data_IF_921350968077
#
_entry.id   IF_921350968077
#
_cell.length_a   1.000
_cell.length_b   1.000
_cell.length_c   1.000
_cell.angle_alpha   90.00
_cell.angle_beta   90.00
_cell.angle_gamma   90.00
#
_symmetry.space_group_name_H-M   'P 1'
#
loop_
_entity.id
_entity.type
_entity.pdbx_description
1 polymer ?
#
# COMPACT_ATOMS: atom_id res chain seq x y z
N UNK A 1 31.82 11.30 -17.86
CA UNK A 1 30.91 10.16 -18.14
C UNK A 1 29.16 10.61 -17.53
N UNK A 2 28.35 9.92 -18.18
CA UNK A 2 26.95 10.16 -18.05
C UNK A 2 26.87 10.05 -16.40
N UNK A 3 26.30 11.24 -15.47
CA UNK A 3 25.62 10.73 -13.96
C UNK A 3 24.82 9.79 -14.37
N UNK A 4 25.05 8.16 -13.41
CA UNK A 4 24.29 6.99 -12.87
C UNK A 4 23.49 7.20 -11.95
N UNK A 5 21.97 7.06 -12.39
CA UNK A 5 20.82 7.26 -11.11
C UNK A 5 19.97 5.82 -11.32
N UNK A 6 20.35 5.50 -10.32
CA UNK A 6 19.58 4.17 -10.14
C UNK A 6 18.07 4.39 -9.59
N UNK A 7 16.86 3.75 -10.00
CA UNK A 7 15.78 3.84 -9.28
C UNK A 7 15.01 2.73 -9.11
N UNK A 8 15.13 2.62 -7.52
CA UNK A 8 14.34 1.23 -6.91
C UNK A 8 12.97 0.93 -6.87
N UNK A 9 12.34 0.45 -7.41
CA UNK A 9 11.04 0.42 -7.52
C UNK A 9 10.19 0.94 -8.79
N UNK A 10 9.05 0.05 -9.99
CA UNK A 10 8.83 0.15 -11.24
C UNK A 10 7.33 1.12 -10.49
N UNK A 11 6.97 1.33 -9.30
CA UNK A 11 5.55 2.03 -8.65
C UNK A 11 5.49 3.43 -9.23
N UNK A 12 4.50 3.87 -8.98
CA UNK A 12 4.26 5.03 -9.09
C UNK A 12 5.13 6.02 -9.02
N UNK A 13 5.96 6.33 -7.60
CA UNK A 13 6.62 7.07 -7.68
C UNK A 13 7.94 6.81 -8.65
N UNK A 14 8.60 5.53 -8.33
CA UNK A 14 9.43 5.25 -9.31
C UNK A 14 9.88 5.33 -10.66
N UNK A 15 8.05 4.86 -11.34
CA UNK A 15 8.15 5.31 -12.57
C UNK A 15 7.97 7.08 -13.21
N UNK A 16 7.54 7.69 -12.05
CA UNK A 16 7.40 9.26 -12.35
C UNK A 16 8.92 9.67 -12.32
N UNK A 17 9.42 9.60 -11.30
CA UNK A 17 11.27 10.04 -10.87
C UNK A 17 12.11 9.85 -11.97
N UNK A 18 11.68 8.47 -12.68
CA UNK A 18 12.88 8.31 -13.56
C UNK A 18 12.75 8.69 -14.83
N UNK A 19 11.06 9.09 -15.02
CA UNK A 19 10.68 10.00 -16.12
C UNK A 19 11.19 11.29 -16.34
N UNK A 20 10.84 11.99 -14.68
CA UNK A 20 11.13 13.63 -14.43
C UNK A 20 12.86 13.37 -14.97
N UNK A 21 13.80 12.88 -14.09
CA UNK A 21 14.98 12.72 -14.22
C UNK A 21 15.67 12.09 -15.72
N UNK A 22 14.98 11.22 -15.99
CA UNK A 22 15.21 11.04 -17.56
C UNK A 22 15.64 12.15 -18.72
N UNK A 23 14.04 12.90 -18.00
CA UNK A 23 13.81 14.71 -19.46
C UNK A 23 15.10 15.39 -18.89
N UNK A 24 14.91 15.63 -17.68
CA UNK A 24 15.94 16.40 -17.02
C UNK A 24 17.30 16.40 -17.49
N UNK A 25 17.95 14.97 -17.09
CA UNK A 25 19.14 14.83 -17.17
C UNK A 25 19.97 14.74 -18.91
N UNK A 26 19.05 14.54 -19.48
CA UNK A 26 18.72 14.31 -21.31
C UNK A 26 20.11 13.27 -21.34
N UNK A 27 21.55 13.81 -21.60
CA UNK A 27 22.50 13.25 -22.27
C UNK A 27 23.32 12.88 -20.99
N UNK A 28 23.42 13.99 -19.68
CA UNK A 28 24.19 14.35 -19.26
C UNK A 28 24.22 12.99 -17.82
N UNK A 29 23.38 12.43 -18.07
CA UNK A 29 22.74 11.20 -17.06
C UNK A 29 22.26 9.89 -18.21
N UNK A 30 22.59 9.05 -17.06
CA UNK A 30 21.84 7.28 -17.48
C UNK A 30 20.88 6.97 -16.57
N UNK A 31 19.57 6.86 -16.44
CA UNK A 31 18.52 6.31 -15.64
C UNK A 31 17.84 5.06 -15.77
N UNK A 32 18.64 4.26 -14.66
CA UNK A 32 18.03 2.58 -14.57
C UNK A 32 17.07 2.37 -13.41
N UNK A 33 16.01 1.79 -13.70
CA UNK A 33 14.39 1.16 -13.25
C UNK A 33 14.93 0.15 -12.80
N UNK A 34 14.91 -0.67 -11.70
CA UNK A 34 14.98 -2.10 -11.12
C UNK A 34 13.36 -2.16 -10.93
N UNK A 35 13.15 -3.37 -11.04
CA UNK A 35 11.78 -3.76 -10.51
C UNK A 35 12.00 -5.35 -10.79
N UNK A 36 11.27 -5.86 -9.44
CA UNK A 36 11.30 -7.73 -9.65
C UNK A 36 10.20 -7.91 -10.54
N UNK A 37 8.72 -7.27 -11.48
CA UNK A 37 7.97 -7.91 -11.95
C UNK A 37 7.79 -7.16 -13.28
N UNK A 38 8.52 -6.21 -13.86
CA UNK A 38 8.57 -5.63 -14.94
C UNK A 38 6.52 -5.01 -15.18
N UNK A 39 6.00 -4.78 -14.34
CA UNK A 39 4.70 -4.82 -14.30
C UNK A 39 4.02 -3.54 -13.10
N UNK A 40 3.45 -2.86 -13.72
CA UNK A 40 3.26 -1.30 -12.97
C UNK A 40 1.32 -2.08 -12.53
N UNK A 41 1.52 -1.61 -11.51
CA UNK A 41 0.23 -2.08 -10.75
C UNK A 41 -0.84 -0.75 -10.49
N UNK A 42 -1.92 0.06 -10.94
CA UNK A 42 -2.63 0.84 -9.91
C UNK A 42 -3.51 0.28 -9.01
N UNK A 43 -2.85 0.14 -8.05
CA UNK A 43 -3.35 -0.01 -6.99
C UNK A 43 -5.00 0.22 -6.72
N UNK A 44 -5.08 1.58 -6.60
CA UNK A 44 -6.29 2.49 -5.82
C UNK A 44 -7.61 1.45 -6.64
N UNK A 45 -7.32 0.99 -8.34
CA UNK A 45 -8.39 0.30 -8.84
C UNK A 45 -8.80 -1.16 -8.15
N UNK A 46 -7.92 -1.55 -6.82
CA UNK A 46 -8.46 -2.49 -6.49
C UNK A 46 -9.36 -2.79 -5.27
N UNK A 47 -10.33 -1.60 -5.34
CA UNK A 47 -11.59 -1.50 -4.38
C UNK A 47 -12.35 -1.24 -5.37
N UNK A 48 -12.42 -1.02 -6.79
CA UNK A 48 -13.23 -1.34 -7.70
C UNK A 48 -13.51 -2.79 -8.22
N UNK A 49 -12.10 -2.88 -8.29
CA UNK A 49 -11.93 -5.01 -8.56
C UNK A 49 -12.54 -5.74 -6.89
N UNK A 50 -12.62 -5.62 -6.11
CA UNK A 50 -13.31 -6.19 -4.98
C UNK A 50 -14.47 -6.15 -5.30
N UNK A 51 -15.42 -4.93 -5.48
CA UNK A 51 -16.60 -5.06 -5.74
C UNK A 51 -17.03 -5.22 -6.91
N UNK A 52 -16.30 -5.69 -8.16
CA UNK A 52 -16.95 -6.56 -9.59
C UNK A 52 -16.69 -5.35 -10.85
N UNK A 53 -16.80 -3.83 -10.33
CA UNK A 53 -16.99 -2.13 -11.25
C UNK A 53 -15.38 -2.24 -12.08
N UNK A 54 -14.04 -3.59 -11.95
CA UNK A 54 -13.27 -3.65 -12.76
C UNK A 54 -12.46 -4.90 -13.62
N UNK A 55 -11.46 -5.10 -13.91
CA UNK A 55 -11.09 -6.18 -14.32
C UNK A 55 -9.76 -5.82 -14.31
N UNK A 56 -9.11 -6.85 -13.49
CA UNK A 56 -7.67 -6.78 -12.81
C UNK A 56 -6.44 -6.33 -14.30
N UNK A 57 -6.63 -6.94 -15.20
CA UNK A 57 -6.21 -6.84 -16.33
C UNK A 57 -6.21 -5.28 -17.07
N UNK A 58 -6.75 -4.50 -16.54
CA UNK A 58 -7.13 -3.27 -16.63
C UNK A 58 -6.32 -2.67 -16.42
N UNK A 59 -5.69 -2.62 -14.70
CA UNK A 59 -5.52 -2.36 -13.59
C UNK A 59 -3.71 -2.89 -13.43
N UNK A 60 -3.22 -3.70 -14.45
CA UNK A 60 -1.79 -3.93 -14.73
C UNK A 60 -1.19 -3.71 -16.19
N UNK A 61 -0.14 -3.01 -16.35
CA UNK A 61 1.06 -2.55 -17.69
C UNK A 61 1.98 -3.19 -17.73
N UNK A 62 2.59 -3.62 -18.51
CA UNK A 62 3.72 -3.47 -18.73
C UNK A 62 5.09 -1.65 -18.81
N UNK A 63 5.45 -2.41 -17.22
CA UNK A 63 6.36 -0.92 -16.92
C UNK A 63 7.49 -0.14 -18.19
N UNK A 64 7.51 -1.08 -18.72
CA UNK A 64 8.42 -0.70 -20.34
C UNK A 64 7.51 0.26 -20.95
N UNK A 65 6.27 0.37 -21.17
CA UNK A 65 5.40 1.09 -21.61
C UNK A 65 5.06 2.38 -21.15
N UNK A 66 5.42 2.50 -19.66
CA UNK A 66 5.24 4.02 -19.16
C UNK A 66 6.40 4.54 -18.83
N UNK A 67 7.96 4.19 -19.09
CA UNK A 67 8.95 4.37 -19.11
C UNK A 67 9.66 5.17 -20.21
N UNK A 68 10.27 6.34 -20.31
CA UNK A 68 10.44 7.46 -21.51
C UNK A 68 11.93 5.91 -22.66
N UNK A 69 12.14 6.18 -23.19
CA UNK A 69 13.27 5.40 -24.37
C UNK A 69 14.31 5.31 -23.73
N UNK A 70 14.93 6.67 -23.22
CA UNK A 70 15.94 6.81 -22.57
C UNK A 70 15.99 6.33 -21.26
N UNK A 71 15.44 5.73 -20.89
CA UNK A 71 15.10 4.73 -19.33
C UNK A 71 15.73 3.57 -19.20
N UNK A 72 16.49 3.04 -18.77
CA UNK A 72 16.66 1.72 -18.58
C UNK A 72 15.81 0.44 -17.78
N UNK A 73 15.28 -0.62 -18.28
CA UNK A 73 14.71 -1.20 -17.20
C UNK A 73 15.45 -2.12 -16.94
N UNK A 74 15.69 -2.79 -15.71
CA UNK A 74 16.09 -4.26 -15.07
C UNK A 74 15.36 -5.29 -14.55
N UNK A 75 14.47 -6.08 -15.41
CA UNK A 75 13.64 -6.89 -14.58
C UNK A 75 13.97 -7.90 -13.54
N UNK A 76 14.38 -7.39 -12.40
CA UNK A 76 15.07 -8.56 -11.44
C UNK A 76 14.93 -8.01 -9.82
N UNK A 77 14.91 -8.66 -8.95
CA UNK A 77 14.83 -8.23 -7.54
C UNK A 77 16.44 -8.10 -7.37
N UNK A 78 16.37 -6.73 -6.45
CA UNK A 78 17.65 -5.62 -5.94
C UNK A 78 17.27 -6.80 -4.44
N UNK A 79 18.72 -7.03 -3.82
CA UNK A 79 18.52 -7.79 -2.69
C UNK A 79 19.25 -6.61 -1.48
N UNK A 80 20.51 -5.92 -1.87
CA UNK A 80 21.17 -4.84 -1.09
C UNK A 80 21.36 -3.43 -1.80
N UNK A 81 21.46 -2.91 -1.41
CA UNK A 81 22.16 -1.66 -1.92
C UNK A 81 23.17 -1.01 -0.86
N UNK A 82 24.68 -0.69 -1.19
CA UNK A 82 25.56 -0.20 -0.68
C UNK A 82 25.76 1.12 -1.34
N UNK A 83 25.85 2.18 -0.36
CA UNK A 83 25.88 3.44 -0.39
C UNK A 83 27.46 3.92 -0.41
N UNK A 84 28.33 3.07 0.22
CA UNK A 84 29.66 3.66 0.20
C UNK A 84 30.58 3.12 -1.01
N UNK A 85 29.81 2.10 -1.11
CA UNK A 85 30.63 1.20 -2.57
C UNK A 85 29.59 1.75 -4.28
N UNK A 86 28.42 1.88 -3.58
CA UNK A 86 27.59 3.40 -5.10
C UNK A 86 27.28 1.70 -5.64
N UNK A 87 26.80 0.82 -5.69
CA UNK A 87 26.13 -0.59 -6.26
C UNK A 87 24.84 -1.16 -5.32
N UNK A 88 23.93 -1.31 -6.12
CA UNK A 88 22.92 -2.10 -6.12
C UNK A 88 23.25 -3.54 -6.74
N UNK A 89 22.93 -4.97 -5.49
CA UNK A 89 23.21 -6.31 -5.41
C UNK A 89 21.96 -6.53 -5.93
N UNK A 90 21.89 -7.49 -7.02
CA UNK A 90 20.43 -8.38 -7.69
C UNK A 90 20.91 -9.90 -6.85
N UNK A 91 19.61 -10.51 -6.71
CA UNK A 91 19.24 -11.71 -6.79
C UNK A 91 19.78 -12.48 -7.25
N UNK A 92 20.45 -12.31 -8.60
CA UNK A 92 21.21 -13.96 -9.74
C UNK A 92 22.84 -13.67 -9.61
N UNK A 93 23.04 -12.77 -8.59
CA UNK A 93 24.74 -12.50 -8.42
C UNK A 93 25.66 -11.52 -9.01
N UNK A 94 24.39 -10.47 -10.00
CA UNK A 94 25.04 -9.61 -10.67
C UNK A 94 25.18 -7.91 -9.60
N UNK A 95 25.57 -6.78 -10.15
CA UNK A 95 25.75 -5.70 -9.51
C UNK A 95 25.07 -4.16 -10.83
N UNK A 96 24.80 -3.14 -9.98
CA UNK A 96 24.13 -1.79 -11.26
C UNK A 96 25.33 -0.93 -10.21
N UNK A 97 26.29 -0.11 -10.63
CA UNK A 97 26.27 0.57 -10.05
C UNK A 97 25.42 1.90 -10.24
N UNK A 98 25.76 3.11 -9.33
CA UNK A 98 24.85 4.27 -9.41
C UNK A 98 26.05 5.38 -9.40
N UNK A 99 26.17 6.56 -8.78
CA UNK A 99 26.31 7.70 -8.40
C UNK A 99 25.01 8.11 -7.52
N UNK A 100 23.83 7.86 -7.86
CA UNK A 100 22.48 8.46 -7.23
C UNK A 100 21.45 7.65 -7.18
N UNK A 101 20.90 7.19 -5.99
CA UNK A 101 19.71 6.58 -6.10
C UNK A 101 18.30 7.05 -5.43
N UNK A 102 17.54 6.60 -6.03
CA UNK A 102 15.99 6.83 -5.51
C UNK A 102 15.47 5.65 -4.94
N UNK A 103 14.93 5.67 -3.46
CA UNK A 103 13.94 4.18 -3.00
C UNK A 103 12.93 4.69 -3.50
N UNK A 104 11.77 3.88 -4.43
CA UNK A 104 10.80 4.17 -4.42
C UNK A 104 9.93 2.94 -4.19
N UNK A 105 10.27 2.10 -3.66
CA UNK A 105 10.22 1.04 -3.23
C UNK A 105 9.06 0.36 -2.51
N UNK A 106 7.98 1.73 -1.91
CA UNK A 106 6.70 1.38 -1.12
C UNK A 106 6.71 0.69 -0.33
N UNK A 107 5.73 -0.02 -0.15
CA UNK A 107 5.55 -0.69 1.56
C UNK A 107 4.71 -2.26 1.19
N UNK A 108 5.52 -2.95 2.06
CA UNK A 108 4.80 -4.71 1.58
C UNK A 108 3.61 -4.83 2.91
N UNK A 109 2.77 -5.82 2.15
CA UNK A 109 2.20 -6.48 3.34
C UNK A 109 2.84 -7.51 4.35
N UNK A 110 2.14 -7.50 5.73
CA UNK A 110 2.75 -8.74 6.12
C UNK A 110 1.69 -9.00 7.15
N UNK A 111 0.98 -9.87 6.33
CA UNK A 111 -0.43 -10.24 7.15
C UNK A 111 -0.12 -11.21 8.20
N UNK A 112 0.87 -12.13 8.27
CA UNK A 112 1.35 -13.00 9.43
C UNK A 112 1.71 -12.58 10.46
N UNK A 113 1.61 -11.13 10.63
CA UNK A 113 1.93 -10.51 12.01
C UNK A 113 0.49 -10.52 12.50
N UNK A 114 -0.37 -11.08 12.31
CA UNK A 114 -2.05 -10.90 13.03
C UNK A 114 -2.37 -12.10 12.83
N UNK A 115 -2.19 -12.77 14.41
CA UNK A 115 -2.69 -14.15 14.26
C UNK A 115 -4.13 -14.64 13.65
N UNK A 116 -4.08 -15.83 12.74
CA UNK A 116 -5.36 -15.73 12.02
C UNK A 116 -5.77 -14.97 10.56
N UNK A 117 -5.55 -14.26 11.01
CA UNK A 117 -5.79 -13.14 9.31
C UNK A 117 -5.55 -13.66 8.22
N UNK A 118 -4.75 -14.06 7.68
CA UNK A 118 -4.85 -14.88 6.04
C UNK A 118 -5.65 -16.20 6.39
N UNK A 119 -5.96 -16.89 7.51
CA UNK A 119 -6.86 -17.85 7.21
C UNK A 119 -8.60 -17.23 7.42
N UNK A 120 -8.52 -16.27 7.88
CA UNK A 120 -10.11 -15.33 8.68
C UNK A 120 -10.55 -14.28 8.04
N UNK A 121 -10.12 -13.51 7.29
CA UNK A 121 -10.33 -12.42 6.59
C UNK A 121 -9.87 -12.39 4.71
N UNK A 122 -10.56 -10.92 4.50
CA UNK A 122 -10.08 -10.44 3.46
C UNK A 122 -9.55 -9.20 2.95
N UNK A 123 -8.78 -9.12 1.90
CA UNK A 123 -8.19 -7.61 1.87
C UNK A 123 -8.07 -7.31 0.44
N UNK A 124 -7.88 -5.73 0.51
CA UNK A 124 -8.03 -5.77 -1.49
C UNK A 124 -6.63 -4.88 -1.19
N UNK A 125 -5.68 -4.60 -0.76
CA UNK A 125 -4.45 -4.05 -0.78
C UNK A 125 -3.58 -4.82 -2.26
N UNK A 126 -3.91 -6.01 -2.47
CA UNK A 126 -3.59 -6.62 -3.39
C UNK A 126 -4.22 -7.37 -4.45
N UNK A 127 -3.93 -7.63 -5.45
CA UNK A 127 -4.70 -7.91 -6.69
C UNK A 127 -5.30 -9.15 -6.50
N UNK A 128 -4.42 -10.22 -6.05
CA UNK A 128 -5.26 -11.71 -5.60
C UNK A 128 -6.57 -11.38 -4.33
N UNK A 129 -6.09 -10.38 -3.07
CA UNK A 129 -6.82 -10.44 -2.12
C UNK A 129 -8.37 -9.37 -2.65
N UNK A 130 -7.93 -8.32 -3.37
CA UNK A 130 -9.45 -7.98 -4.20
C UNK A 130 -10.09 -8.67 -4.66
N UNK A 131 -9.43 -10.14 -5.69
CA UNK A 131 -10.12 -11.24 -6.57
C UNK A 131 -10.93 -12.44 -5.31
N UNK A 132 -10.33 -12.40 -4.50
CA UNK A 132 -10.70 -13.48 -3.21
C UNK A 132 -11.99 -12.26 -2.83
N UNK A 133 -11.80 -11.24 -2.74
CA UNK A 133 -12.70 -10.86 -1.83
C UNK A 133 -13.86 -10.36 -2.63
N UNK A 134 -13.89 -10.12 -3.98
CA UNK A 134 -14.94 -10.12 -5.21
C UNK A 134 -15.92 -11.40 -4.77
N UNK A 135 -14.97 -12.92 -4.83
CA UNK A 135 -15.98 -14.00 -4.96
C UNK A 135 -16.80 -13.94 -3.70
N UNK A 136 -16.11 -13.47 -2.00
CA UNK A 136 -16.58 -13.47 -1.23
C UNK A 136 -17.91 -12.82 -1.04
N UNK A 137 -17.61 -11.11 -1.76
CA UNK A 137 -18.82 -10.59 -1.78
C UNK A 137 -20.01 -10.57 -2.80
N UNK A 138 -19.51 -12.13 -3.83
CA UNK A 138 -20.67 -12.21 -4.48
C UNK A 138 -21.23 -13.06 -4.34
N UNK A 139 -20.82 -14.21 -2.78
CA UNK A 139 -21.69 -15.34 -2.22
C UNK A 139 -22.28 -14.64 -1.00
N UNK A 140 -21.71 -13.83 -0.68
CA UNK A 140 -22.32 -13.18 0.92
C UNK A 140 -24.55 -12.81 0.62
N UNK A 141 -24.50 -13.29 1.63
CA UNK A 141 -25.86 -12.91 1.40
C UNK A 141 -26.92 -12.30 1.96
N UNK A 142 -26.04 -11.51 3.60
CA UNK A 142 -26.93 -11.27 5.22
C UNK A 142 -25.60 -11.43 6.06
N UNK A 143 -25.39 -10.85 6.69
CA UNK A 143 -25.00 -11.16 8.00
C UNK A 143 -23.98 -9.90 8.82
N UNK A 144 -23.02 -9.94 9.27
CA UNK A 144 -21.97 -8.71 9.69
C UNK A 144 -20.59 -8.94 8.87
N UNK A 145 -20.72 -7.49 8.63
CA UNK A 145 -19.18 -7.14 7.80
C UNK A 145 -18.77 -6.59 8.09
N UNK A 146 -17.91 -7.25 8.78
CA UNK A 146 -16.58 -6.16 9.45
C UNK A 146 -15.76 -5.84 8.58
N UNK A 147 -15.21 -4.32 9.02
CA UNK A 147 -13.82 -3.92 8.09
C UNK A 147 -12.97 -3.38 8.96
N UNK A 148 -11.81 -4.13 9.10
CA UNK A 148 -11.39 -3.60 10.31
C UNK A 148 -9.49 -2.91 10.04
N UNK A 149 -8.82 -2.32 10.65
CA UNK A 149 -7.50 -1.68 10.18
C UNK A 149 -6.61 -2.39 11.46
N UNK A 150 -5.48 -3.55 10.56
CA UNK A 150 -4.93 -4.31 11.54
C UNK A 150 -3.46 -3.98 12.02
N UNK A 151 -3.29 -2.76 11.45
CA UNK A 151 -1.67 -2.26 11.58
C UNK A 151 -1.67 -0.43 10.59
N UNK A 152 -0.83 0.22 11.53
CA UNK A 152 -0.35 1.40 11.14
C UNK A 152 1.25 2.03 11.03
N UNK A 153 1.78 2.35 10.28
CA UNK A 153 1.14 3.01 9.54
C UNK A 153 1.03 2.03 8.36
N UNK A 154 -0.36 2.35 7.18
CA UNK A 154 -0.89 1.62 5.85
C UNK A 154 -1.22 2.51 4.91
N UNK A 155 -0.92 2.26 3.88
CA UNK A 155 -1.49 2.67 2.26
C UNK A 155 -2.57 3.26 2.14
N UNK A 156 -3.08 4.62 1.60
CA UNK A 156 -4.28 4.82 1.33
C UNK A 156 -5.37 5.06 2.67
N UNK A 157 -5.22 5.42 3.25
CA UNK A 157 -5.96 5.82 4.78
C UNK A 157 -7.24 5.88 4.39
N UNK A 158 -7.97 6.77 3.56
CA UNK A 158 -9.12 6.39 2.95
C UNK A 158 -9.90 5.61 2.55
N UNK A 159 -9.17 4.63 1.86
CA UNK A 159 -9.16 3.58 1.28
C UNK A 159 -10.59 2.31 2.14
N UNK A 160 -10.36 2.23 3.59
CA UNK A 160 -11.56 1.21 4.49
C UNK A 160 -12.58 2.20 4.41
N UNK A 161 -12.72 3.71 4.70
CA UNK A 161 -13.76 4.79 4.85
C UNK A 161 -14.57 4.19 3.87
N UNK A 162 -13.59 4.35 2.11
CA UNK A 162 -14.43 4.20 1.10
C UNK A 162 -15.23 2.73 0.87
N UNK A 163 -14.15 2.11 1.44
CA UNK A 163 -14.83 0.65 0.65
C UNK A 163 -16.26 0.31 1.72
N UNK A 164 -16.02 1.08 2.77
CA UNK A 164 -17.54 0.49 3.82
C UNK A 164 -18.58 1.51 3.33
N UNK A 165 -18.55 2.46 2.58
CA UNK A 165 -19.67 3.01 1.25
C UNK A 165 -19.76 2.23 0.86
N UNK A 166 -18.68 1.95 -0.11
CA UNK A 166 -19.38 1.09 -1.32
C UNK A 166 -19.67 -0.61 -1.06
N UNK A 167 -19.55 -1.21 -0.15
CA UNK A 167 -20.25 -2.02 -0.06
C UNK A 167 -21.44 -1.92 0.14
N UNK A 168 -22.05 -0.93 1.31
CA UNK A 168 -23.08 -0.55 1.68
C UNK A 168 -23.97 0.05 -0.05
N UNK A 169 -23.61 0.15 -0.72
CA UNK A 169 -24.12 0.63 -1.63
C UNK A 169 -24.21 -0.60 -2.63
N UNK A 170 -23.26 -1.14 -2.55
CA UNK A 170 -23.32 -2.66 -3.29
C UNK A 170 -24.29 -3.52 -2.93
N UNK A 171 -25.15 -3.40 -1.30
CA UNK A 171 -25.38 -4.52 -0.70
C UNK A 171 -26.90 -3.66 -1.02
N UNK A 172 -27.02 -2.53 -1.10
CA UNK A 172 -27.96 -2.09 -1.63
C UNK A 172 -28.89 -2.22 -2.92
N UNK A 173 -27.89 -2.07 -4.12
CA UNK A 173 -28.09 -2.99 -5.29
C UNK A 173 -28.37 -4.14 -5.07
N UNK A 174 -28.11 -5.12 -4.16
CA UNK A 174 -28.24 -6.10 -4.35
C UNK A 174 -29.44 -7.21 -3.52
N UNK A 175 -29.94 -6.00 -2.79
CA UNK A 175 -31.13 -5.69 -2.24
C UNK A 175 -30.95 -6.68 -1.03
N UNK A 176 -29.96 -6.97 -0.30
CA UNK A 176 -29.29 -8.07 1.32
C UNK A 176 -29.32 -7.05 1.92
N UNK A 177 -29.12 -5.19 1.48
CA UNK A 177 -28.36 -4.58 2.39
C UNK A 177 -29.18 -4.33 4.18
N UNK A 178 -30.58 -4.56 4.11
CA UNK A 178 -31.47 -4.77 5.60
C UNK A 178 -31.08 -5.92 6.31
N UNK A 179 -29.91 -6.88 5.11
CA UNK A 179 -30.00 -8.09 5.93
C UNK A 179 -28.82 -8.35 6.65
N UNK A 180 -27.74 -7.16 6.09
CA UNK A 180 -26.34 -7.08 6.72
C UNK A 180 -26.13 -6.15 7.65
N UNK A 181 -25.40 -6.11 8.16
CA UNK A 181 -24.78 -5.19 9.37
C UNK A 181 -23.62 -4.76 8.68
N UNK A 182 -23.16 -3.11 8.59
CA UNK A 182 -21.92 -2.93 8.39
C UNK A 182 -20.85 -2.50 9.59
N UNK A 183 -19.31 -3.02 9.84
CA UNK A 183 -19.26 -2.21 11.25
C UNK A 183 -17.55 -1.64 10.72
N UNK A 184 -17.22 -0.62 10.70
CA UNK A 184 -15.57 0.14 10.32
C UNK A 184 -15.00 -0.05 11.95
N UNK A 185 -14.44 -1.01 12.01
CA UNK A 185 -13.34 -0.95 13.25
C UNK A 185 -11.75 -0.18 13.49
N UNK A 186 -12.04 0.75 13.78
CA UNK A 186 -11.06 2.04 13.57
C UNK A 186 -10.17 1.74 15.25
N UNK A 187 -8.59 1.96 15.09
CA UNK A 187 -7.81 1.83 15.82
C UNK A 187 -7.99 3.25 16.63
N UNK A 188 -8.67 4.15 16.62
CA UNK A 188 -8.79 5.97 16.11
C UNK A 188 -9.97 6.29 16.99
N UNK A 189 -10.21 7.01 17.52
CA UNK A 189 -10.75 7.48 18.21
C UNK A 189 -12.44 8.02 17.65
N UNK A 190 -12.13 8.17 16.25
CA UNK A 190 -12.56 8.46 14.69
C UNK A 190 -12.47 7.38 13.50
N UNK A 191 -13.36 7.72 12.15
CA UNK A 191 -13.60 6.95 11.65
C UNK A 191 -12.37 7.54 10.55
N UNK A 192 -11.53 8.29 10.94
CA UNK A 192 -10.51 8.84 9.85
C UNK A 192 -9.79 9.85 11.06
N UNK A 193 -8.40 9.55 9.82
CA UNK A 193 -7.15 10.44 10.33
C UNK A 193 -7.82 12.26 10.67
N UNK A 194 -7.69 12.14 9.64
CA UNK A 194 -8.54 14.00 9.65
C UNK A 194 -9.52 13.95 10.38
N UNK A 195 -9.38 14.84 11.43
CA UNK A 195 -10.45 15.52 11.94
C UNK A 195 -11.59 16.29 11.35
N UNK A 196 -11.36 17.26 10.66
CA UNK A 196 -12.46 17.71 10.28
C UNK A 196 -12.68 17.04 9.03
N UNK A 197 -12.59 15.85 8.17
CA UNK A 197 -12.97 14.88 7.59
C UNK A 197 -14.04 13.88 8.22
N UNK A 198 -12.97 13.75 9.21
CA UNK A 198 -14.26 12.68 10.12
C UNK A 198 -15.38 13.03 10.52
N UNK A 199 -15.49 14.72 10.88
CA UNK A 199 -16.70 14.93 11.31
C UNK A 199 -17.57 15.40 10.53
N UNK A 200 -17.40 14.97 9.06
CA UNK A 200 -17.88 15.11 7.63
C UNK A 200 -19.03 13.95 7.39
N UNK A 201 -17.58 12.64 7.80
CA UNK A 201 -17.80 11.31 7.37
C UNK A 201 -18.93 10.61 8.22
N UNK A 202 -18.93 10.86 9.60
CA UNK A 202 -19.57 10.21 10.41
C UNK A 202 -20.99 10.27 10.50
N UNK A 203 -21.78 11.41 10.34
CA UNK A 203 -23.02 11.19 10.14
C UNK A 203 -23.80 10.71 8.99
N UNK A 204 -22.63 10.59 7.30
CA UNK A 204 -22.91 9.85 6.65
C UNK A 204 -23.31 8.34 6.84
N UNK A 205 -21.86 7.62 7.27
CA UNK A 205 -21.81 6.88 7.87
C UNK A 205 -23.13 6.56 8.85
N UNK A 206 -23.70 7.07 9.86
CA UNK A 206 -24.82 7.35 10.71
C UNK A 206 -25.96 7.33 9.51
N UNK A 207 -26.18 7.86 9.20
CA UNK A 207 -27.38 7.91 7.81
C UNK A 207 -27.79 7.16 6.67
N UNK A 208 -26.35 5.91 6.54
CA UNK A 208 -26.32 4.89 6.08
C UNK A 208 -26.60 3.56 6.78
N UNK A 209 -26.83 3.68 8.04
CA UNK A 209 -26.21 2.90 9.20
C UNK A 209 -25.34 1.67 9.05
N UNK A 210 -24.31 2.36 8.65
CA UNK A 210 -23.08 1.89 8.69
C UNK A 210 -22.29 2.67 10.62
N UNK A 211 -22.00 1.20 11.04
CA UNK A 211 -21.56 1.14 12.57
C UNK A 211 -20.06 1.71 12.95
N UNK A 212 -19.94 2.37 13.70
CA UNK A 212 -17.91 2.92 13.75
C UNK A 212 -17.83 2.15 15.23
N UNK A 213 -17.01 1.40 15.20
CA UNK A 213 -16.13 0.92 16.82
C UNK A 213 -14.51 1.75 16.61
N UNK A 214 -14.80 2.50 17.83
CA UNK A 214 -12.97 3.02 17.91
C UNK A 214 -12.57 2.53 18.91
N UNK A 215 -11.14 2.94 18.79
CA UNK A 215 -10.06 2.01 19.91
C UNK A 215 -9.83 0.66 19.73
N UNK A 216 -10.59 0.00 18.47
CA UNK A 216 -10.50 -1.33 18.37
C UNK A 216 -8.74 -1.82 17.80
N UNK A 217 -8.00 -2.09 18.21
CA UNK A 217 -6.78 -2.25 17.78
C UNK A 217 -6.63 -3.70 17.70
N UNK A 218 -7.00 -4.28 16.03
CA UNK A 218 -6.83 -5.89 15.80
C UNK A 218 -5.82 -6.56 16.50
N UNK A 219 -6.07 -7.26 17.58
CA UNK A 219 -4.86 -8.60 17.98
C UNK A 219 -4.57 -9.66 17.30
N UNK A 220 -5.94 -10.58 17.08
CA UNK A 220 -5.99 -11.76 16.54
C UNK A 220 -7.23 -11.70 15.95
N UNK A 221 -7.85 -13.07 14.44
CA UNK A 221 -8.61 -13.39 14.23
C UNK A 221 -9.11 -15.06 14.45
N UNK A 222 -9.81 -15.28 15.08
CA UNK A 222 -10.48 -16.94 15.24
C UNK A 222 -11.27 -16.87 14.10
N UNK A 223 -10.60 -17.75 12.95
CA UNK A 223 -11.67 -18.44 11.89
C UNK A 223 -12.61 -19.11 12.28
N UNK A 224 -12.44 -20.44 13.05
CA UNK A 224 -13.02 -21.33 13.66
C UNK A 224 -14.19 -20.92 14.51
N UNK A 225 -14.22 -19.80 15.13
CA UNK A 225 -15.26 -19.25 15.92
C UNK A 225 -16.12 -17.94 15.09
N UNK A 226 -15.49 -17.37 14.14
CA UNK A 226 -15.85 -16.40 12.90
C UNK A 226 -15.67 -15.23 13.66
N UNK A 227 -14.74 -14.80 14.80
CA UNK A 227 -14.54 -13.82 15.77
C UNK A 227 -13.28 -12.58 15.42
N UNK A 228 -13.43 -11.90 15.50
CA UNK A 228 -11.96 -10.64 15.70
C UNK A 228 -12.30 -10.32 16.79
N UNK A 229 -10.46 -10.48 17.68
CA UNK A 229 -10.56 -9.37 19.08
C UNK A 229 -9.78 -8.09 18.75
N UNK A 230 -9.62 -7.37 19.79
CA UNK A 230 -9.09 -6.10 19.99
C UNK A 230 -7.84 -6.19 20.95
N UNK A 231 -6.99 -5.67 21.27
CA UNK A 231 -5.72 -5.39 22.23
C UNK A 231 -6.15 -5.16 23.40
N UNK A 232 -7.24 -4.45 23.27
CA UNK A 232 -8.53 -3.54 24.81
C UNK A 232 -9.59 -4.51 25.06
N UNK A 233 -9.21 -5.70 24.58
CA UNK A 233 -10.23 -6.95 25.22
C UNK A 233 -11.31 -6.98 24.71
N UNK A 234 -11.91 -6.03 23.12
CA UNK A 234 -12.97 -6.05 22.47
C UNK A 234 -12.64 -7.31 21.77
N UNK A 235 -14.42 -7.90 21.57
CA UNK A 235 -14.62 -9.44 20.57
C UNK A 235 -16.00 -8.69 19.42
N UNK A 236 -15.50 -9.04 18.53
CA UNK A 236 -16.84 -9.00 17.75
C UNK A 236 -17.07 -10.05 16.88
N UNK A 237 -17.70 -10.62 16.74
CA UNK A 237 -18.17 -11.77 15.61
C UNK A 237 -18.38 -11.02 13.84
N UNK A 238 -18.20 -11.64 12.56
CA UNK A 238 -18.36 -11.61 11.79
C UNK A 238 -18.61 -12.91 10.85
N UNK A 239 -19.24 -12.49 9.73
CA UNK A 239 -19.69 -13.71 8.73
C UNK A 239 -19.01 -12.84 7.47
N UNK A 240 -18.92 -11.69 7.45
CA UNK A 240 -17.60 -11.55 6.49
C UNK A 240 -16.68 -10.45 6.86
N UNK A 241 -15.16 -11.16 7.07
CA UNK A 241 -14.35 -9.91 7.44
C UNK A 241 -13.20 -9.11 6.71
N UNK A 242 -12.95 -8.42 6.37
CA UNK A 242 -12.66 -7.51 5.43
C UNK A 242 -11.27 -6.51 6.56
N UNK A 243 -10.00 -7.09 6.73
CA UNK A 243 -8.90 -6.26 7.27
C UNK A 243 -7.85 -5.62 6.19
N UNK A 244 -7.21 -4.45 6.35
CA UNK A 244 -6.15 -4.09 6.12
C UNK A 244 -4.96 -4.53 6.92
N UNK A 245 -4.38 -5.19 6.39
CA UNK A 245 -2.89 -6.02 7.11
C UNK A 245 -2.04 -4.90 6.95
N UNK A 246 -1.35 -5.51 8.38
CA UNK A 246 -0.29 -4.19 8.83
C UNK A 246 0.72 -4.45 7.40
N UNK A 247 1.83 -2.70 7.44
CA UNK A 247 2.12 -2.64 6.34
C UNK A 247 4.08 -2.64 6.79
N UNK A 248 4.56 -2.81 6.07
CA UNK A 248 6.16 -2.54 6.81
C UNK A 248 6.93 -1.70 4.95
N UNK A 249 8.27 -1.34 5.37
CA UNK A 249 9.00 -1.28 4.29
C UNK A 249 9.59 -2.60 3.91
N UNK A 250 10.78 -2.61 2.72
CA UNK A 250 10.73 -3.43 1.66
C UNK A 250 11.75 -4.12 2.63
N UNK A 251 12.41 -5.51 2.46
CA UNK A 251 13.23 -6.18 3.10
C UNK A 251 14.82 -5.72 2.61
N UNK A 252 15.19 -5.37 1.42
CA UNK A 252 15.77 -4.29 0.97
C UNK A 252 16.36 -3.33 1.35
N UNK A 253 15.38 -2.88 2.01
CA UNK A 253 15.80 -1.88 2.93
C UNK A 253 16.26 -1.63 4.18
N UNK A 254 15.94 -2.65 4.75
CA UNK A 254 16.70 -3.19 6.10
C UNK A 254 18.06 -3.93 6.05
N UNK A 255 18.21 -5.02 4.94
CA UNK A 255 19.01 -5.26 4.46
C UNK A 255 20.39 -4.92 4.35
N UNK A 256 19.94 -3.45 3.65
CA UNK A 256 21.04 -2.28 3.59
C UNK A 256 21.54 -1.49 4.38
N UNK A 257 20.83 -1.29 5.55
CA UNK A 257 21.18 -0.58 7.06
C UNK A 257 20.40 0.58 6.94
N UNK A 258 19.75 1.05 5.65
CA UNK A 258 18.81 2.07 5.08
C UNK A 258 17.84 2.53 6.28
N UNK A 259 17.23 1.70 6.78
CA UNK A 259 16.22 1.54 7.12
C UNK A 259 15.83 1.47 8.74
N UNK A 260 14.87 1.63 9.13
CA UNK A 260 14.37 1.77 10.96
C UNK A 260 14.31 -0.42 10.94
N UNK A 261 13.90 -0.60 11.67
CA UNK A 261 12.94 -2.09 12.26
C UNK A 261 12.48 -2.80 11.64
N UNK A 262 11.19 -1.68 10.78
CA UNK A 262 9.98 -1.85 9.97
C UNK A 262 9.97 -1.34 8.78
N UNK A 263 11.73 -1.20 8.33
CA UNK A 263 12.25 -0.85 7.40
C UNK A 263 11.76 0.38 6.06
N UNK A 264 11.10 1.55 7.30
CA UNK A 264 10.94 2.67 6.58
C UNK A 264 12.40 3.45 6.46
N UNK A 265 12.79 4.35 5.45
CA UNK A 265 13.81 4.88 5.00
C UNK A 265 13.32 6.30 6.23
N UNK A 266 14.64 6.76 7.09
CA UNK A 266 14.84 7.87 7.56
C UNK A 266 14.53 8.88 6.24
N UNK A 267 13.84 9.99 6.30
CA UNK A 267 13.71 10.94 5.28
C UNK A 267 13.51 12.23 5.36
N UNK A 268 14.59 13.56 4.80
CA UNK A 268 14.38 14.87 5.16
C UNK A 268 13.21 15.03 4.34
N UNK A 269 12.23 15.96 5.72
CA UNK A 269 10.76 16.35 4.93
C UNK A 269 10.85 17.35 3.91
N UNK A 270 11.86 17.98 3.72
CA UNK A 270 12.08 18.93 2.13
C UNK A 270 12.90 18.43 1.56
N UNK A 271 13.73 17.71 1.56
CA UNK A 271 14.88 17.68 0.19
C UNK A 271 14.30 15.98 0.13
N UNK A 272 13.67 15.31 0.69
CA UNK A 272 13.22 13.30 0.33
C UNK A 272 14.84 13.04 0.46
N UNK A 273 16.25 13.35 0.95
CA UNK A 273 17.40 12.65 1.41
C UNK A 273 17.16 11.89 2.46
N UNK A 274 17.42 10.44 2.04
CA UNK A 274 17.93 9.60 2.89
C UNK A 274 18.59 10.08 4.16
N UNK A 275 18.73 10.11 5.35
CA UNK A 275 19.46 10.83 6.59
C UNK A 275 20.79 10.22 6.45
N UNK A 276 21.81 10.90 6.37
CA UNK A 276 23.04 10.57 6.17
C UNK A 276 24.02 10.20 5.41
N UNK A 277 23.05 10.34 3.64
CA UNK A 277 23.32 9.52 2.63
C UNK A 277 23.03 10.55 1.61
N UNK A 278 24.39 11.46 1.33
CA UNK A 278 23.86 12.93 0.50
C UNK A 278 23.23 12.22 -1.01
N UNK A 279 23.85 11.36 -0.82
CA UNK A 279 23.36 10.65 -2.86
C UNK A 279 21.79 9.54 -3.00
N UNK A 280 21.37 9.05 -1.50
CA UNK A 280 20.39 8.50 -1.59
C UNK A 280 18.75 9.42 -1.02
N UNK A 281 18.02 9.26 -1.72
CA UNK A 281 16.61 9.66 -2.15
C UNK A 281 15.66 9.00 -1.52
N UNK A 282 14.27 9.01 -1.13
CA UNK A 282 13.60 8.21 -0.88
C UNK A 282 12.17 9.04 -1.53
N UNK A 283 11.10 8.22 -1.95
CA UNK A 283 9.83 8.90 -2.16
C UNK A 283 8.91 7.37 -1.97
N UNK A 284 7.88 8.30 -1.92
CA UNK A 284 6.27 6.96 -1.32
C UNK A 284 6.15 6.50 -0.38
N UNK A 285 5.57 5.58 -0.62
CA UNK A 285 5.25 4.59 0.60
C UNK A 285 6.58 4.32 1.59
N UNK A 286 7.64 4.52 0.96
CA UNK A 286 9.06 3.95 1.53
C UNK A 286 9.48 4.65 2.75
N UNK A 287 9.41 5.84 2.96
CA UNK A 287 9.81 6.77 3.76
C UNK A 287 8.99 6.77 5.15
N UNK A 288 9.75 7.44 5.72
CA UNK A 288 9.02 7.53 6.84
C UNK A 288 8.11 8.76 7.63
N UNK A 289 7.89 9.61 6.58
CA UNK A 289 7.59 10.97 6.77
C UNK A 289 5.72 10.61 7.10
N UNK A 290 5.42 11.55 8.19
CA UNK A 290 4.17 11.47 8.62
C UNK A 290 2.99 12.18 7.79
N UNK A 291 3.01 11.55 6.67
CA UNK A 291 1.96 12.15 6.06
C UNK A 291 1.26 11.10 5.07
N UNK A 292 0.31 10.68 4.31
CA UNK A 292 -0.42 9.81 3.84
C UNK A 292 0.40 9.31 2.84
N UNK A 293 0.30 7.73 3.22
CA UNK A 293 1.19 6.90 2.57
C UNK A 293 0.12 6.59 0.61
N UNK A 294 0.42 7.49 -0.40
CA UNK A 294 -0.50 7.34 -1.40
C UNK A 294 0.23 7.99 -2.83
N UNK A 295 -0.31 7.41 -3.61
CA UNK A 295 0.23 7.66 -4.86
C UNK A 295 -0.05 9.05 -5.12
N UNK A 296 -0.95 9.72 -4.77
CA UNK A 296 -0.96 11.37 -4.81
C UNK A 296 0.58 11.37 -4.34
N UNK A 297 0.60 11.70 -2.65
CA UNK A 297 1.95 11.80 -1.92
C UNK A 297 2.64 11.80 -3.03
N UNK A 298 3.54 10.07 -3.53
CA UNK A 298 4.38 9.95 -4.38
C UNK A 298 4.39 10.77 -5.71
N UNK A 299 3.70 11.36 -6.22
CA UNK A 299 3.05 12.52 -7.35
C UNK A 299 3.76 13.72 -6.75
N UNK A 300 3.87 13.95 -5.68
CA UNK A 300 3.90 15.37 -5.34
C UNK A 300 5.40 15.73 -4.60
N UNK A 301 6.17 14.31 -4.62
CA UNK A 301 7.67 13.72 -4.05
C UNK A 301 8.12 13.87 -5.15
N UNK A 302 7.70 13.26 -6.18
CA UNK A 302 8.63 13.05 -7.45
C UNK A 302 9.50 14.00 -8.36
N UNK A 303 9.07 15.55 -8.33
CA UNK A 303 8.69 16.67 -8.52
C UNK A 303 10.45 17.58 -7.65
#
# INVERSE_FOLDING_TARGET
MPAKVVVLGGGVGGTLAANLLAKELGRDGAVTVVDPTGMHHYQPGYLYLALGQTNGRWLVRDERTLLRRGVDLVVEKPTKLDPEAGVVQLERGGTIDFDYAVLATGARLVPDQVPGLLEGSYEFYSLEGAQRLREALRRFKGGRIRVGIAGIPYKCPPAPVEFVFMVEEYLRHRGIRDKSEITLLSPLNRAFTIESASKVIQPIMEQRGIELTTFFNVEEVDPSAGTVSSLEGEKTEYDLLVLVPPHRGQQLVIDSGLGDTSGWLPTDKHTLQVDGHDRIFAIGDATNLPISKSGSTAHFEAP
#
